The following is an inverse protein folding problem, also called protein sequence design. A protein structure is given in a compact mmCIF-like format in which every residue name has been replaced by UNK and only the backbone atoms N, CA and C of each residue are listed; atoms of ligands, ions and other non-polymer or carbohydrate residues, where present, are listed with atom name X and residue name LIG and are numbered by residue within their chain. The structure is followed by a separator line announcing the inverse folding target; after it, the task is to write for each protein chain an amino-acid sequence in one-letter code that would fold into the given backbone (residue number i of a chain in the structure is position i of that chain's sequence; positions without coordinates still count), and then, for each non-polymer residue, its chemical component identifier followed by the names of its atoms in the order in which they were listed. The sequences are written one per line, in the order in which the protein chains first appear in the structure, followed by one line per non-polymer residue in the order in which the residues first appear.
data_IF_966706354064
#
_entry.id   IF_966706354064
#
_cell.length_a   1.000
_cell.length_b   1.000
_cell.length_c   1.000
_cell.angle_alpha   90.00
_cell.angle_beta   90.00
_cell.angle_gamma   90.00
#
_symmetry.space_group_name_H-M   'P 1'
#
loop_
_entity.id
_entity.type
_entity.pdbx_description
1 polymer ?
#
# COMPACT_ATOMS: atom_id res chain seq x y z
N UNK A 1 10.65 -15.60 -21.47
CA UNK A 1 9.27 -15.62 -21.19
C UNK A 1 8.95 -13.80 -21.68
N UNK A 2 8.60 -13.41 -22.54
CA UNK A 2 8.60 -12.42 -23.37
C UNK A 2 6.87 -12.09 -23.91
N UNK A 3 6.30 -13.17 -23.11
CA UNK A 3 4.39 -12.73 -23.98
C UNK A 3 3.88 -11.27 -23.04
N UNK A 4 3.64 -10.46 -24.51
CA UNK A 4 2.94 -9.60 -23.52
C UNK A 4 2.13 -9.86 -22.33
N UNK A 5 1.28 -10.63 -22.73
CA UNK A 5 0.32 -11.16 -21.16
C UNK A 5 1.38 -11.42 -19.89
N UNK A 6 2.14 -12.03 -19.92
CA UNK A 6 3.28 -12.38 -18.92
C UNK A 6 3.82 -10.75 -18.37
N UNK A 7 4.17 -10.25 -19.08
CA UNK A 7 4.78 -8.17 -18.93
C UNK A 7 3.94 -7.95 -17.55
N UNK A 8 2.45 -8.05 -18.86
CA UNK A 8 1.12 -7.21 -17.93
C UNK A 8 1.13 -7.92 -16.06
N UNK A 9 0.61 -9.24 -16.43
CA UNK A 9 0.88 -9.38 -14.75
C UNK A 9 1.89 -9.16 -13.97
N UNK A 10 3.37 -9.06 -14.62
CA UNK A 10 4.15 -9.21 -13.60
C UNK A 10 4.10 -7.42 -13.46
N UNK A 11 3.99 -6.94 -14.65
CA UNK A 11 3.37 -5.95 -13.64
C UNK A 11 2.45 -5.28 -12.77
N UNK A 12 1.46 -5.67 -12.75
CA UNK A 12 0.21 -5.86 -12.00
C UNK A 12 0.88 -6.28 -10.68
N UNK A 13 1.89 -7.38 -10.72
CA UNK A 13 2.24 -7.87 -9.46
C UNK A 13 3.52 -6.85 -8.66
N UNK A 14 3.91 -6.19 -9.51
CA UNK A 14 5.31 -5.34 -8.48
C UNK A 14 4.10 -3.96 -8.01
N UNK A 15 3.28 -3.51 -8.61
CA UNK A 15 2.17 -2.52 -8.37
C UNK A 15 1.88 -3.14 -6.87
N UNK A 16 0.98 -4.69 -6.79
CA UNK A 16 0.73 -4.97 -5.60
C UNK A 16 1.44 -5.29 -4.49
N UNK A 17 2.84 -5.90 -5.13
CA UNK A 17 3.51 -5.61 -3.95
C UNK A 17 4.49 -4.73 -3.55
N UNK A 18 4.48 -3.65 -4.61
CA UNK A 18 5.54 -2.50 -3.95
C UNK A 18 4.50 -1.45 -3.09
N UNK A 19 3.37 -1.77 -2.88
CA UNK A 19 2.30 -1.55 -1.92
C UNK A 19 2.52 -1.51 -0.34
N UNK A 20 2.62 -2.64 0.24
CA UNK A 20 3.37 -2.95 1.50
C UNK A 20 4.82 -2.72 1.65
N UNK A 21 5.49 -2.25 0.52
CA UNK A 21 7.27 -1.84 0.90
C UNK A 21 7.05 -0.82 1.20
N UNK A 22 5.96 0.60 0.52
CA UNK A 22 6.00 2.19 1.09
C UNK A 22 5.00 2.04 1.77
N UNK A 23 4.02 1.36 2.37
CA UNK A 23 3.87 1.52 4.09
C UNK A 23 4.89 0.90 5.24
N UNK A 24 5.35 -0.47 4.56
CA UNK A 24 6.73 -0.22 5.89
C UNK A 24 7.70 0.95 5.56
N UNK A 25 8.05 0.91 4.34
CA UNK A 25 9.19 2.20 4.53
C UNK A 25 9.08 3.50 4.89
N UNK A 26 8.01 4.32 4.36
CA UNK A 26 7.54 5.60 4.44
C UNK A 26 6.78 5.59 5.84
N UNK A 27 5.45 5.17 6.04
CA UNK A 27 4.58 4.55 6.73
C UNK A 27 5.21 4.14 7.98
N UNK A 28 5.76 3.65 8.13
CA UNK A 28 6.36 2.54 9.69
C UNK A 28 4.76 2.20 10.05
N UNK A 29 4.36 1.37 9.33
CA UNK A 29 3.49 0.85 9.48
C UNK A 29 3.47 -0.41 10.93
N UNK A 30 4.47 -0.93 10.96
CA UNK A 30 4.99 -2.16 11.39
C UNK A 30 4.69 -1.54 12.84
N UNK A 31 5.71 -0.41 13.30
CA UNK A 31 5.69 -0.08 14.67
C UNK A 31 4.31 0.29 15.20
N UNK A 32 3.53 0.76 14.66
CA UNK A 32 2.01 1.83 14.64
C UNK A 32 1.61 0.96 15.53
N UNK A 33 0.68 1.57 16.91
CA UNK A 33 -0.20 1.06 17.87
C UNK A 33 -1.72 1.02 17.07
N UNK A 34 -1.70 -0.25 16.36
CA UNK A 34 -2.98 -0.50 15.61
C UNK A 34 -3.88 -1.51 15.98
N UNK A 35 -2.89 -2.69 16.96
CA UNK A 35 -3.31 -3.43 17.39
C UNK A 35 -3.74 -3.66 18.79
N UNK A 36 -3.55 -2.77 19.36
CA UNK A 36 -3.43 -2.82 20.92
C UNK A 36 -5.06 -2.35 20.92
N UNK A 37 -5.08 -1.81 22.49
CA UNK A 37 -6.21 -1.69 23.42
C UNK A 37 -7.50 -0.78 22.64
N UNK A 38 -6.73 0.18 22.46
CA UNK A 38 -7.52 1.13 21.03
C UNK A 38 -6.94 0.23 19.98
N UNK A 39 -7.79 -0.31 19.36
CA UNK A 39 -7.49 -0.55 17.74
C UNK A 39 -7.98 0.21 16.69
N UNK A 40 -7.43 1.53 16.83
CA UNK A 40 -7.52 2.93 15.86
C UNK A 40 -6.91 2.38 14.90
N UNK A 41 -7.90 2.02 14.11
CA UNK A 41 -7.36 1.50 12.38
C UNK A 41 -7.41 3.03 11.78
N UNK A 42 -8.14 4.02 12.57
CA UNK A 42 -8.14 5.10 11.73
C UNK A 42 -6.82 6.00 11.20
N UNK A 43 -5.74 5.91 11.80
CA UNK A 43 -4.37 5.94 11.29
C UNK A 43 -3.55 5.63 10.08
N UNK A 44 -4.05 4.15 9.75
CA UNK A 44 -3.85 3.23 8.79
C UNK A 44 -4.39 4.08 7.29
N UNK A 45 -6.02 4.04 8.33
CA UNK A 45 -7.03 4.34 6.68
C UNK A 45 -6.09 5.62 6.72
N UNK A 46 -5.81 6.39 6.99
CA UNK A 46 -5.28 8.16 6.51
C UNK A 46 -4.26 7.95 5.67
N UNK A 47 -3.28 6.44 6.03
CA UNK A 47 -2.04 6.68 5.45
C UNK A 47 -2.39 5.89 4.15
N UNK A 48 -3.31 5.10 3.95
CA UNK A 48 -3.55 4.50 2.54
C UNK A 48 -4.28 5.62 1.67
N UNK A 49 -5.12 6.43 2.31
CA UNK A 49 -5.73 7.47 1.40
C UNK A 49 -5.01 8.38 1.03
N UNK A 50 -3.43 8.31 2.20
CA UNK A 50 -2.53 9.59 1.35
C UNK A 50 -1.58 9.32 0.42
N UNK A 51 -1.37 7.35 0.31
CA UNK A 51 -1.23 6.71 -0.56
C UNK A 51 -1.66 6.97 -2.25
N UNK A 52 -3.16 6.85 -2.24
CA UNK A 52 -4.16 6.93 -3.08
C UNK A 52 -4.71 8.70 -3.56
N UNK A 53 -3.70 9.61 -2.47
CA UNK A 53 -4.27 10.94 -2.62
C UNK A 53 -4.48 11.80 -4.29
N UNK A 54 -3.87 10.91 -5.34
CA UNK A 54 -4.26 11.43 -6.81
C UNK A 54 -4.74 10.96 -7.44
N UNK A 55 -5.51 9.80 -6.90
CA UNK A 55 -6.29 9.01 -7.51
C UNK A 55 -8.10 9.49 -6.60
N UNK A 56 -7.79 10.39 -5.41
CA UNK A 56 -9.27 10.84 -4.21
C UNK A 56 -9.19 12.02 -5.23
N UNK A 57 -8.00 12.70 -5.59
CA UNK A 57 -8.10 14.43 -5.88
C UNK A 57 -8.98 14.01 -7.70
N UNK A 58 -8.61 13.13 -8.20
CA UNK A 58 -9.10 13.16 -9.81
C UNK A 58 -10.19 12.70 -10.70
#
# INVERSE_FOLDING_TARGET
MNSAEYIELTNKRAGIEGIPAVFRRKYRVDSMPVRGFLCSKLWFGFKVAAYNFKTLLN
#
